data_IF_618758991217
#
_entry.id   IF_618758991217
#
_cell.length_a   1.000
_cell.length_b   1.000
_cell.length_c   1.000
_cell.angle_alpha   90.00
_cell.angle_beta   90.00
_cell.angle_gamma   90.00
#
_symmetry.space_group_name_H-M   'P 1'
#
loop_
_entity.id
_entity.type
_entity.pdbx_description
1 polymer ?
#
# COMPACT_ATOMS: atom_id res chain seq x y z
N UNK A 1 12.26 -10.10 -13.31
CA UNK A 1 11.70 -9.32 -12.50
C UNK A 1 11.15 -9.05 -11.24
N UNK A 2 12.05 -7.82 -10.49
CA UNK A 2 11.69 -6.86 -9.33
C UNK A 2 10.32 -7.19 -8.94
N UNK A 3 10.01 -7.63 -7.92
CA UNK A 3 8.38 -7.26 -7.65
C UNK A 3 8.60 -6.25 -6.34
N UNK A 4 8.34 -5.36 -6.39
CA UNK A 4 7.94 -4.57 -5.03
C UNK A 4 7.05 -4.19 -4.45
N UNK A 5 6.84 -4.68 -3.27
CA UNK A 5 5.73 -4.46 -2.18
C UNK A 5 5.58 -3.01 -2.07
N UNK A 6 4.12 -2.61 -2.53
CA UNK A 6 3.69 -1.46 -2.05
C UNK A 6 2.52 -1.17 -1.06
N UNK A 7 2.32 -0.39 -0.66
CA UNK A 7 1.40 -0.16 0.47
C UNK A 7 0.96 0.82 0.27
N UNK A 8 -0.73 1.32 0.13
CA UNK A 8 -1.26 2.48 -0.03
C UNK A 8 -1.55 3.30 1.48
N UNK A 9 -0.84 4.65 1.54
CA UNK A 9 -1.55 5.43 2.71
C UNK A 9 -2.50 6.43 2.10
N UNK A 10 -3.78 6.00 2.32
CA UNK A 10 -4.84 7.24 2.07
C UNK A 10 -5.23 7.68 2.95
N UNK A 11 -4.71 9.07 3.35
CA UNK A 11 -5.52 10.17 4.30
C UNK A 11 -6.87 10.74 3.79
N UNK A 12 -7.78 10.95 4.61
CA UNK A 12 -8.92 11.62 4.19
C UNK A 12 -9.29 12.43 5.94
N UNK A 13 -8.95 14.12 5.91
CA UNK A 13 -8.88 14.66 6.88
C UNK A 13 -8.43 13.70 7.91
N UNK A 14 -9.39 13.14 9.40
CA UNK A 14 -8.32 12.73 10.38
C UNK A 14 -8.40 11.16 10.43
N UNK A 15 -8.79 11.13 8.82
CA UNK A 15 -9.18 9.44 9.00
C UNK A 15 -7.65 8.92 7.91
N UNK A 16 -7.38 7.19 8.40
CA UNK A 16 -6.45 6.75 7.63
C UNK A 16 -7.29 5.53 7.03
N UNK A 17 -7.15 5.17 5.81
CA UNK A 17 -7.79 4.18 5.12
C UNK A 17 -7.27 2.89 5.51
N UNK A 18 -7.89 1.53 6.25
CA UNK A 18 -7.27 0.31 6.14
C UNK A 18 -8.49 -0.38 5.96
N UNK A 19 -8.16 -1.49 5.18
CA UNK A 19 -8.96 -2.96 4.26
C UNK A 19 -8.58 -3.97 5.52
N UNK A 20 -10.06 -4.97 5.26
CA UNK A 20 -10.08 -5.97 5.42
C UNK A 20 -9.53 -6.91 4.18
N UNK A 21 -8.69 -7.83 5.02
CA UNK A 21 -7.95 -8.93 3.90
C UNK A 21 -8.71 -9.86 4.19
N UNK A 22 -8.71 -11.17 3.28
CA UNK A 22 -9.51 -12.19 3.39
C UNK A 22 -9.40 -13.60 4.52
N UNK A 23 -8.27 -12.99 5.20
CA UNK A 23 -7.54 -13.58 6.59
C UNK A 23 -8.03 -12.95 7.79
N UNK A 24 -8.99 -11.70 7.48
CA UNK A 24 -9.85 -11.11 8.31
C UNK A 24 -8.89 -9.68 9.08
N UNK A 25 -7.76 -10.08 8.95
CA UNK A 25 -6.79 -8.86 9.44
C UNK A 25 -6.78 -7.53 8.84
N UNK A 26 -6.73 -6.16 9.69
CA UNK A 26 -7.05 -5.18 8.98
C UNK A 26 -5.39 -4.54 8.73
N UNK A 27 -5.42 -3.82 8.10
CA UNK A 27 -3.79 -3.57 7.09
C UNK A 27 -4.00 -2.47 6.61
N UNK A 28 -3.02 -1.66 6.00
CA UNK A 28 -2.99 -0.93 4.73
C UNK A 28 -3.45 -1.73 3.62
N UNK A 29 -4.26 -1.50 2.54
CA UNK A 29 -4.21 -2.03 1.78
C UNK A 29 -2.85 -1.74 0.78
N UNK A 30 -2.30 -2.94 0.60
CA UNK A 30 -1.01 -3.10 -0.39
C UNK A 30 -1.21 -4.18 -1.98
N UNK A 31 0.15 -3.48 -2.44
CA UNK A 31 -0.33 -4.60 -4.35
C UNK A 31 1.19 -4.76 -4.20
N UNK A 32 1.36 -5.78 -4.95
CA UNK A 32 2.50 -6.00 -5.65
C UNK A 32 2.69 -5.37 -6.99
N UNK A 33 3.73 -4.69 -7.39
CA UNK A 33 3.56 -3.51 -8.73
C UNK A 33 4.78 -4.75 -9.86
N UNK A 34 4.04 -4.76 -10.60
CA UNK A 34 4.19 -5.13 -11.93
C UNK A 34 4.93 -4.62 -12.99
N UNK A 35 6.09 -4.06 -13.25
CA UNK A 35 7.33 -3.26 -13.22
C UNK A 35 7.35 -1.79 -13.09
N UNK A 36 7.19 -0.83 -13.97
CA UNK A 36 8.23 0.10 -13.23
C UNK A 36 7.43 1.75 -12.89
N UNK A 37 5.81 1.21 -12.78
CA UNK A 37 4.99 2.50 -12.67
C UNK A 37 4.28 2.25 -11.34
N UNK A 38 4.93 2.30 -10.03
CA UNK A 38 4.71 1.88 -8.77
C UNK A 38 3.21 2.76 -8.63
N UNK A 39 3.07 3.73 -9.18
CA UNK A 39 1.66 4.75 -8.68
C UNK A 39 0.41 4.44 -9.64
N UNK A 40 0.53 4.06 -10.62
CA UNK A 40 -0.68 3.41 -11.40
C UNK A 40 -0.80 2.15 -10.86
N UNK A 41 0.39 1.56 -10.28
CA UNK A 41 0.12 -0.41 -10.11
C UNK A 41 -1.10 0.24 -8.80
N UNK A 42 -0.68 0.57 -7.80
CA UNK A 42 -1.08 0.77 -6.66
C UNK A 42 -3.02 2.14 -6.80
N UNK A 43 -3.09 2.27 -7.51
CA UNK A 43 -4.24 3.11 -7.81
C UNK A 43 -4.96 1.96 -8.62
N UNK A 44 -4.62 1.11 -9.47
CA UNK A 44 -5.25 0.05 -10.08
C UNK A 44 -5.63 -1.18 -9.27
N UNK A 45 -4.77 -1.51 -8.38
CA UNK A 45 -5.27 -2.26 -7.61
C UNK A 45 -6.01 -1.44 -6.30
N UNK A 46 -6.04 -0.37 -5.85
CA UNK A 46 -7.40 0.45 -5.19
C UNK A 46 -8.46 -0.15 -5.62
N UNK A 47 -8.42 0.31 -6.60
CA UNK A 47 -9.66 0.18 -8.01
C UNK A 47 -10.59 -1.36 -7.52
N UNK A 48 -9.49 -2.64 -8.09
CA UNK A 48 -9.72 -3.80 -8.59
C UNK A 48 -10.48 -4.00 -7.32
N UNK A 49 -9.65 -4.08 -6.11
CA UNK A 49 -10.00 -5.10 -4.70
C UNK A 49 -10.48 -3.85 -3.81
N UNK A 50 -10.70 -2.72 -3.90
CA UNK A 50 -12.02 -2.05 -2.99
C UNK A 50 -12.78 -0.59 -3.45
N UNK A 51 -12.77 -1.07 -5.01
CA UNK A 51 -13.59 0.02 -5.90
C UNK A 51 -13.42 1.46 -5.60
N UNK A 52 -12.16 1.47 -5.06
CA UNK A 52 -11.48 3.13 -4.91
C UNK A 52 -11.02 3.73 -5.32
N UNK A 53 -11.42 4.91 -6.15
CA UNK A 53 -10.89 5.63 -6.73
C UNK A 53 -10.00 6.86 -6.10
N UNK A 54 -8.30 6.58 -6.53
CA UNK A 54 -7.72 7.39 -6.35
C UNK A 54 -6.58 8.05 -6.63
N UNK A 55 -5.72 9.08 -6.62
CA UNK A 55 -4.67 9.88 -7.64
C UNK A 55 -3.67 10.02 -6.71
N UNK A 56 -2.03 8.72 -6.67
CA UNK A 56 -1.21 8.93 -5.65
C UNK A 56 -0.57 9.91 -6.23
N UNK A 57 -0.67 10.92 -5.27
CA UNK A 57 0.70 11.90 -5.39
C UNK A 57 1.80 11.80 -4.53
N UNK A 58 2.28 10.85 -3.80
CA UNK A 58 3.45 11.14 -3.63
C UNK A 58 3.91 9.20 -2.99
N UNK A 59 5.30 8.83 -3.65
CA UNK A 59 5.79 7.85 -3.31
C UNK A 59 7.19 7.93 -2.40
N UNK A 60 7.19 7.16 -1.66
CA UNK A 60 8.56 7.06 -0.60
C UNK A 60 8.94 5.77 -0.14
N UNK A 61 9.89 6.11 -0.03
CA UNK A 61 10.96 4.40 0.34
C UNK A 61 11.32 4.41 1.44
N UNK A 62 10.73 3.58 2.63
CA UNK A 62 10.97 3.17 4.37
C UNK A 62 12.33 2.51 4.11
N UNK A 63 13.35 2.57 3.80
CA UNK A 63 14.33 1.60 4.64
C UNK A 63 14.00 1.26 6.10
N UNK A 64 14.06 0.33 5.91
CA UNK A 64 13.47 -0.66 7.56
C UNK A 64 14.64 -0.96 7.56
N UNK A 65 15.61 -0.73 8.33
CA UNK A 65 16.60 -1.54 8.73
C UNK A 65 16.44 -1.79 9.96
N UNK A 66 16.13 -3.53 10.47
CA UNK A 66 15.39 -4.09 11.24
C UNK A 66 16.03 -3.51 12.58
N UNK A 67 15.13 -2.96 13.29
CA UNK A 67 15.41 -2.43 14.73
C UNK A 67 15.03 -3.51 15.11
N UNK A 68 15.73 -4.88 15.58
CA UNK A 68 15.81 -6.02 16.61
C UNK A 68 15.57 -4.89 17.47
N UNK A 69 14.44 -5.20 18.46
CA UNK A 69 14.42 -5.09 19.81
C UNK A 69 14.91 -6.50 20.40
N UNK A 70 16.11 -6.21 21.23
CA UNK A 70 16.56 -7.04 21.69
C UNK A 70 15.37 -7.47 23.18
N UNK A 71 15.65 -8.93 23.30
CA UNK A 71 14.62 -9.18 24.18
C UNK A 71 14.44 -8.72 25.60
#
# INVERSE_FOLDING_TARGET
MNNNIICALIRKEDFILIAKRRNGKWELPTGITEGSDELKSVERELYEEYNIKVKAELLFYINIALLRSSP
#
